data_IF_845074660347
#
_entry.id   IF_845074660347
#
_cell.length_a   1.000
_cell.length_b   1.000
_cell.length_c   1.000
_cell.angle_alpha   90.00
_cell.angle_beta   90.00
_cell.angle_gamma   90.00
#
_symmetry.space_group_name_H-M   'P 1'
#
loop_
_entity.id
_entity.type
_entity.pdbx_description
1 polymer ?
#
# COMPACT_ATOMS: atom_id res chain seq x y z
N UNK A 1 -13.51 9.78 16.35
CA UNK A 1 -13.29 9.61 15.06
C UNK A 1 -14.32 8.59 14.54
N UNK A 2 -15.38 9.13 14.49
CA UNK A 2 -16.30 8.45 13.08
C UNK A 2 -15.78 7.06 12.91
N UNK A 3 -16.29 5.82 13.11
CA UNK A 3 -16.06 4.25 13.43
C UNK A 3 -15.78 3.95 11.44
N UNK A 4 -16.27 4.63 11.03
CA UNK A 4 -15.57 4.39 9.23
C UNK A 4 -14.19 4.74 9.06
N UNK A 5 -13.63 6.18 9.84
CA UNK A 5 -12.11 6.44 9.52
C UNK A 5 -11.22 5.56 9.99
N UNK A 6 -11.62 5.19 10.92
CA UNK A 6 -10.23 4.67 11.92
C UNK A 6 -10.38 2.96 10.90
N UNK A 7 -11.54 2.37 10.44
CA UNK A 7 -11.40 1.21 9.65
C UNK A 7 -10.52 1.45 7.99
N UNK A 8 -10.85 2.82 7.55
CA UNK A 8 -10.22 3.29 6.46
C UNK A 8 -8.46 3.51 6.72
N UNK A 9 -8.06 4.41 8.00
CA UNK A 9 -7.02 4.19 8.47
C UNK A 9 -5.86 3.24 8.63
N UNK A 10 -6.72 2.29 9.58
CA UNK A 10 -6.30 0.60 9.52
C UNK A 10 -5.96 0.13 8.12
N UNK A 11 -6.71 0.20 7.43
CA UNK A 11 -6.92 -0.38 5.92
C UNK A 11 -5.88 0.02 5.30
N UNK A 12 -5.46 1.25 5.56
CA UNK A 12 -4.71 1.86 4.63
C UNK A 12 -3.43 1.30 5.02
N UNK A 13 -3.10 1.46 6.68
CA UNK A 13 -2.40 1.05 6.95
C UNK A 13 -1.16 -0.35 6.53
N UNK A 14 -2.51 -1.45 6.30
CA UNK A 14 -2.22 -2.57 5.98
C UNK A 14 -1.72 -2.95 4.55
N UNK A 15 -2.57 -2.03 3.55
CA UNK A 15 -1.95 -1.37 2.18
C UNK A 15 -0.36 -1.10 2.25
N UNK A 16 -0.12 -0.33 3.18
CA UNK A 16 1.16 0.02 3.16
C UNK A 16 2.36 -0.79 3.69
N UNK A 17 2.27 -1.72 4.39
CA UNK A 17 2.83 -2.56 4.62
C UNK A 17 2.87 -3.77 3.50
N UNK A 18 1.66 -3.82 3.34
CA UNK A 18 1.79 -5.04 1.92
C UNK A 18 2.51 -4.52 0.93
N UNK A 19 2.44 -2.91 0.56
CA UNK A 19 3.86 -2.77 -0.68
C UNK A 19 5.24 -2.36 -0.38
N UNK A 20 5.16 -2.39 0.92
CA UNK A 20 6.71 -2.42 1.34
C UNK A 20 7.44 -4.11 1.72
N UNK A 21 6.20 -4.80 1.85
CA UNK A 21 6.87 -6.76 1.94
C UNK A 21 7.01 -6.81 0.29
N UNK A 22 6.13 -6.40 -0.62
CA UNK A 22 6.15 -6.89 -1.94
C UNK A 22 7.33 -5.82 -2.51
N UNK A 23 8.25 -4.65 -1.94
CA UNK A 23 9.18 -4.34 -2.36
C UNK A 23 10.32 -4.68 -1.80
N UNK A 24 10.88 -5.29 -0.83
CA UNK A 24 11.33 -6.34 -0.27
C UNK A 24 11.29 -7.28 -0.97
N UNK A 25 10.41 -8.52 -1.84
CA UNK A 25 10.41 -9.43 -2.31
C UNK A 25 10.76 -9.14 -3.79
N UNK A 26 10.41 -7.77 -4.58
CA UNK A 26 10.98 -7.01 -5.61
C UNK A 26 12.87 -7.10 -5.56
N UNK A 27 13.34 -6.80 -4.52
CA UNK A 27 14.86 -6.80 -4.23
C UNK A 27 14.92 -8.06 -4.24
N UNK A 28 15.09 -8.71 -3.48
CA UNK A 28 15.11 -10.39 -2.88
C UNK A 28 15.37 -11.39 -4.90
N UNK A 29 13.89 -10.98 -5.11
CA UNK A 29 13.88 -11.81 -6.52
C UNK A 29 14.39 -11.46 -7.63
N UNK A 30 15.33 -12.22 -8.11
CA UNK A 30 16.37 -11.99 -9.67
C UNK A 30 15.55 -12.32 -11.20
N UNK A 31 14.48 -12.37 -11.24
CA UNK A 31 13.66 -12.68 -12.25
C UNK A 31 12.86 -11.20 -12.73
N UNK A 32 13.65 -10.82 -13.73
CA UNK A 32 12.67 -9.68 -14.51
C UNK A 32 11.48 -9.34 -14.89
N UNK A 33 11.14 -10.66 -15.51
CA UNK A 33 9.46 -10.92 -15.88
C UNK A 33 8.91 -10.38 -14.60
N UNK A 34 8.89 -11.01 -13.28
CA UNK A 34 8.16 -11.35 -12.34
C UNK A 34 8.65 -9.53 -11.48
N UNK A 35 9.78 -8.97 -11.95
CA UNK A 35 10.42 -7.57 -11.04
C UNK A 35 9.00 -6.32 -11.77
N UNK A 36 9.05 -6.49 -13.02
CA UNK A 36 7.89 -5.23 -13.35
C UNK A 36 6.24 -5.28 -13.11
N UNK A 37 6.07 -6.51 -13.18
CA UNK A 37 4.71 -7.06 -12.48
C UNK A 37 4.33 -6.26 -11.26
N UNK A 38 5.20 -7.13 -10.20
CA UNK A 38 5.47 -6.77 -8.68
C UNK A 38 5.58 -5.04 -8.37
N UNK A 39 6.35 -4.82 -9.43
CA UNK A 39 6.45 -3.57 -9.28
C UNK A 39 5.20 -2.64 -9.51
N UNK A 40 4.52 -2.73 -10.57
CA UNK A 40 3.02 -2.29 -10.73
C UNK A 40 2.38 -2.21 -9.75
N UNK A 41 2.33 -3.85 -9.28
CA UNK A 41 1.79 -3.83 -7.70
C UNK A 41 1.67 -3.16 -6.70
N UNK A 42 3.44 -3.19 -6.42
CA UNK A 42 4.17 -2.14 -4.96
C UNK A 42 3.04 -0.79 -5.39
N UNK A 43 3.34 -0.19 -6.62
CA UNK A 43 3.02 1.70 -6.91
C UNK A 43 1.49 1.36 -6.20
N UNK A 44 0.84 0.66 -7.18
CA UNK A 44 -0.85 0.18 -6.86
C UNK A 44 -0.99 0.74 -5.68
N UNK A 45 -0.56 -0.51 -4.45
CA UNK A 45 -0.37 -0.68 -3.20
C UNK A 45 -0.10 0.61 -2.00
N UNK A 46 0.98 0.84 -2.70
CA UNK A 46 1.64 2.70 -2.15
C UNK A 46 0.44 3.75 -2.36
N UNK A 47 -0.02 3.71 -3.24
CA UNK A 47 -1.33 5.24 -4.32
C UNK A 47 -2.21 4.86 -3.16
N UNK A 48 -2.79 3.57 -3.15
CA UNK A 48 -3.84 3.55 -1.96
C UNK A 48 -3.70 3.24 -0.69
N UNK A 49 -2.39 3.01 -0.19
CA UNK A 49 -2.08 3.65 1.24
C UNK A 49 -1.75 5.45 1.18
N UNK A 50 -1.35 6.21 0.30
CA UNK A 50 -1.40 7.41 0.62
C UNK A 50 -2.58 8.08 0.81
N UNK A 51 -3.88 7.39 -0.47
CA UNK A 51 -4.67 7.96 -0.67
C UNK A 51 -5.73 8.01 0.30
N UNK A 52 -5.75 6.43 0.62
CA UNK A 52 -6.50 5.95 1.98
C UNK A 52 -6.22 7.01 3.16
N UNK A 53 -4.87 7.11 3.27
CA UNK A 53 -4.46 7.87 5.05
C UNK A 53 -4.93 9.58 4.77
N UNK A 54 -4.19 10.07 3.58
CA UNK A 54 -4.83 11.33 3.12
C UNK A 54 -6.44 11.36 3.18
N UNK A 55 -7.22 10.46 3.06
CA UNK A 55 -8.66 10.41 2.85
C UNK A 55 -9.15 10.75 4.68
N UNK A 56 -8.37 9.40 4.58
CA UNK A 56 -8.76 9.45 6.09
C UNK A 56 -8.26 10.82 7.67
N UNK A 57 -7.00 11.39 6.78
CA UNK A 57 -6.81 12.81 7.54
C UNK A 57 -7.33 13.44 7.54
N UNK A 58 -8.52 13.82 5.84
CA UNK A 58 -8.87 15.45 5.52
C UNK A 58 -10.79 15.19 5.95
N UNK A 59 -10.74 14.03 6.31
CA UNK A 59 -12.29 13.56 6.81
C UNK A 59 -12.37 12.91 8.57
N UNK A 60 -11.03 13.00 8.60
CA UNK A 60 -11.72 12.95 10.06
C UNK A 60 -11.75 13.68 10.94
#
# INVERSE_FOLDING_TARGET
MNLHFMIVFWLSLVFLICGIVSLITYKLRGSEQAKESLLGVTVMLLIFGVVGILFALIFS
#
